data_IF_070382834853
#
_entry.id   IF_070382834853
#
_cell.length_a   1.000
_cell.length_b   1.000
_cell.length_c   1.000
_cell.angle_alpha   90.00
_cell.angle_beta   90.00
_cell.angle_gamma   90.00
#
_symmetry.space_group_name_H-M   'P 1'
#
loop_
_entity.id
_entity.type
_entity.pdbx_description
1 polymer ?
#
# COMPACT_ATOMS: atom_id res chain seq x y z
N UNK A 1 0.84 -1.32 15.67
CA UNK A 1 0.26 -2.64 15.60
C UNK A 1 -0.44 -2.82 14.51
N UNK A 2 -0.41 -3.06 13.18
CA UNK A 2 -1.23 -2.87 12.17
C UNK A 2 -2.23 -3.84 12.31
N UNK A 3 -3.52 -3.51 12.32
CA UNK A 3 -4.21 -4.86 12.54
C UNK A 3 -5.14 -4.73 10.98
N UNK A 4 -4.79 -5.67 10.27
CA UNK A 4 -5.20 -6.06 8.93
C UNK A 4 -6.25 -7.22 9.38
N UNK A 5 -7.28 -7.36 8.07
CA UNK A 5 -9.06 -7.80 8.15
C UNK A 5 -8.39 -9.08 8.55
N UNK A 6 -8.79 -10.33 8.68
CA UNK A 6 -9.04 -11.79 9.40
C UNK A 6 -8.96 -12.06 7.30
N UNK A 7 -9.29 -11.82 6.44
CA UNK A 7 -8.62 -12.59 4.95
C UNK A 7 -7.44 -12.12 4.41
N UNK A 8 -7.07 -10.30 4.64
CA UNK A 8 -5.93 -10.24 4.42
C UNK A 8 -4.73 -10.91 5.55
N UNK A 9 -4.85 -10.74 6.58
CA UNK A 9 -3.97 -11.79 7.33
C UNK A 9 -3.66 -13.05 7.19
N UNK A 10 -4.60 -14.13 6.44
CA UNK A 10 -4.79 -15.40 6.07
C UNK A 10 -4.02 -15.40 4.38
N UNK A 11 -4.40 -14.30 4.22
CA UNK A 11 -3.39 -14.29 2.81
C UNK A 11 -1.96 -14.45 2.42
N UNK A 12 -1.75 -13.43 3.98
CA UNK A 12 -0.76 -13.22 4.10
C UNK A 12 0.48 -14.35 4.54
N UNK A 13 -0.36 -14.72 5.22
CA UNK A 13 0.45 -16.07 5.75
C UNK A 13 0.76 -17.39 5.13
N UNK A 14 -0.64 -17.49 4.14
CA UNK A 14 -0.37 -18.61 3.17
C UNK A 14 0.61 -18.09 2.09
N UNK A 15 0.95 -16.61 1.95
CA UNK A 15 2.07 -16.41 0.56
C UNK A 15 3.50 -16.43 1.28
N UNK A 16 3.55 -16.21 2.71
CA UNK A 16 4.43 -16.30 3.32
C UNK A 16 5.19 -17.62 3.71
N UNK A 17 4.25 -18.55 3.62
CA UNK A 17 4.48 -20.17 4.03
C UNK A 17 5.11 -20.66 2.58
N UNK A 18 4.41 -19.92 1.10
CA UNK A 18 4.34 -20.50 -0.31
C UNK A 18 6.04 -20.12 -0.77
N UNK A 19 6.64 -18.72 -0.17
CA UNK A 19 7.39 -18.34 -0.59
C UNK A 19 8.31 -18.44 0.53
N UNK A 20 8.76 -19.32 1.48
CA UNK A 20 9.60 -19.49 2.50
C UNK A 20 10.08 -18.22 2.98
N UNK A 21 9.23 -17.34 3.12
CA UNK A 21 9.33 -15.83 3.75
C UNK A 21 8.83 -15.82 4.83
N UNK A 22 9.63 -14.64 6.09
CA UNK A 22 9.05 -14.51 7.08
C UNK A 22 8.17 -12.80 6.79
N UNK A 23 6.64 -13.10 7.52
CA UNK A 23 5.85 -11.97 7.60
C UNK A 23 6.03 -10.30 7.59
N UNK A 24 7.14 -10.43 7.80
CA UNK A 24 7.76 -8.77 7.47
C UNK A 24 8.82 -8.29 6.75
N UNK A 25 9.34 -9.61 6.21
CA UNK A 25 10.05 -9.66 4.76
C UNK A 25 9.07 -10.23 3.58
N UNK A 26 8.24 -10.28 3.58
CA UNK A 26 7.05 -9.97 2.75
C UNK A 26 6.37 -8.79 2.52
N UNK A 27 6.12 -8.16 3.86
CA UNK A 27 5.55 -6.96 4.03
C UNK A 27 6.27 -5.93 3.15
N UNK A 28 7.72 -5.86 3.96
CA UNK A 28 9.04 -4.70 3.02
C UNK A 28 8.49 -4.82 1.35
N UNK A 29 8.45 -6.40 0.86
CA UNK A 29 8.47 -6.76 -0.59
C UNK A 29 7.26 -5.98 -1.06
N UNK A 30 5.87 -6.27 -0.18
CA UNK A 30 4.58 -5.91 -0.84
C UNK A 30 4.53 -4.25 -0.91
N UNK A 31 5.23 -3.50 0.02
CA UNK A 31 5.13 -1.66 0.61
C UNK A 31 6.27 -1.45 -0.54
N UNK A 32 7.19 -2.20 -1.14
CA UNK A 32 8.39 -1.62 -1.69
C UNK A 32 7.72 -1.75 -3.29
N UNK A 33 7.33 -2.74 -3.72
CA UNK A 33 6.26 -2.69 -5.20
C UNK A 33 4.85 -2.08 -5.37
N UNK A 34 4.36 -2.12 -3.84
CA UNK A 34 3.39 -0.48 -4.18
C UNK A 34 4.31 0.69 -4.38
N UNK A 35 5.16 0.79 -3.42
CA UNK A 35 5.62 2.14 -3.71
C UNK A 35 6.35 2.64 -5.09
N UNK A 36 6.59 1.50 -5.62
CA UNK A 36 7.43 1.65 -7.32
C UNK A 36 6.50 1.23 -8.09
N UNK A 37 5.33 0.99 -8.37
CA UNK A 37 4.35 0.98 -8.89
C UNK A 37 3.49 2.30 -8.83
N UNK A 38 3.38 2.58 -7.30
CA UNK A 38 2.46 3.74 -6.94
C UNK A 38 3.24 5.26 -7.20
N UNK A 39 4.53 4.92 -7.59
CA UNK A 39 5.30 6.44 -8.21
C UNK A 39 4.72 7.13 -9.27
N UNK A 40 4.15 6.22 -9.66
CA UNK A 40 3.43 6.34 -11.41
C UNK A 40 1.77 6.47 -10.87
N UNK A 41 1.35 6.83 -9.38
CA UNK A 41 -0.02 6.86 -9.56
C UNK A 41 0.32 8.54 -9.05
N UNK A 42 -0.47 9.18 -9.05
CA UNK A 42 -0.55 10.33 -9.13
C UNK A 42 -0.88 10.68 -7.84
N UNK A 43 -0.12 10.76 -6.30
CA UNK A 43 -0.87 11.01 -5.34
C UNK A 43 -1.45 12.63 -5.56
N UNK A 44 -2.61 12.36 -5.54
CA UNK A 44 -4.34 12.87 -5.51
C UNK A 44 -3.66 14.60 -5.65
N UNK A 45 -4.03 14.97 -6.88
CA UNK A 45 -4.29 16.64 -7.46
C UNK A 45 -4.94 17.00 -5.83
N UNK A 46 -3.96 17.81 -4.59
CA UNK A 46 -4.87 18.10 -3.68
C UNK A 46 -5.40 19.59 -4.20
N UNK A 47 -5.41 19.40 -5.57
CA UNK A 47 -6.21 20.26 -6.07
C UNK A 47 -7.98 20.67 -5.81
N UNK A 48 -8.25 20.03 -4.82
CA UNK A 48 -9.76 20.64 -3.97
C UNK A 48 -9.35 21.96 -3.16
N UNK A 49 -8.14 22.58 -2.73
CA UNK A 49 -7.69 23.54 -2.18
C UNK A 49 -7.32 25.08 -2.57
N UNK A 50 -8.78 25.46 -2.87
CA UNK A 50 -8.64 26.80 -2.45
C UNK A 50 -7.81 27.86 -3.40
N UNK A 51 -8.65 28.18 -4.83
CA UNK A 51 -8.52 30.21 -4.81
C UNK A 51 -8.83 30.89 -6.38
N UNK A 52 -9.47 31.37 -6.35
CA UNK A 52 -9.42 32.42 -7.43
C UNK A 52 -10.60 32.22 -8.41
N UNK A 53 -11.89 32.55 -7.95
CA UNK A 53 -13.27 33.10 -9.07
C UNK A 53 -13.72 34.46 -8.73
N UNK A 54 -12.41 35.71 -9.07
CA UNK A 54 -13.12 36.66 -8.73
C UNK A 54 -13.65 37.72 -10.43
N UNK A 55 -14.83 37.59 -10.85
CA UNK A 55 -15.29 38.34 -11.48
C UNK A 55 -16.89 38.59 -11.28
#
# INVERSE_FOLDING_TARGET
>A
MMIFDDDVEAALALASEELQMTREELMRVLVRECLESYAYLPLNDDEGSETAGGA
#
